data_IF_997359233916
#
_entry.id   IF_997359233916
#
_cell.length_a   1.000
_cell.length_b   1.000
_cell.length_c   1.000
_cell.angle_alpha   90.00
_cell.angle_beta   90.00
_cell.angle_gamma   90.00
#
_symmetry.space_group_name_H-M   'P 1'
#
loop_
_entity.id
_entity.type
_entity.pdbx_description
1 polymer ?
#
# COMPACT_ATOMS: atom_id res chain seq x y z
N UNK A 1 -16.08 18.76 12.57
CA UNK A 1 -14.48 18.44 11.77
C UNK A 1 -14.06 17.62 13.16
N UNK A 2 -14.06 16.12 12.94
CA UNK A 2 -14.13 14.84 14.07
C UNK A 2 -12.47 14.63 14.15
N UNK A 3 -12.06 15.86 15.01
CA UNK A 3 -10.63 15.67 15.30
C UNK A 3 -10.08 14.81 15.54
N UNK A 4 -10.72 14.38 16.83
CA UNK A 4 -10.17 12.95 17.59
C UNK A 4 -10.27 12.02 17.09
N UNK A 5 -11.48 11.67 16.16
CA UNK A 5 -11.08 10.55 14.86
C UNK A 5 -9.75 10.43 14.01
N UNK A 6 -9.15 11.42 13.77
CA UNK A 6 -8.32 11.00 13.01
C UNK A 6 -6.57 11.29 13.95
N UNK A 7 -6.71 11.26 15.03
CA UNK A 7 -5.85 11.40 15.87
C UNK A 7 -5.81 10.06 16.85
N UNK A 8 -6.93 9.61 16.96
CA UNK A 8 -7.28 7.83 17.22
C UNK A 8 -6.41 7.03 16.28
N UNK A 9 -6.88 6.79 14.98
CA UNK A 9 -6.86 6.38 13.66
C UNK A 9 -5.87 6.08 12.97
N UNK A 10 -5.46 6.98 12.89
CA UNK A 10 -4.66 7.64 11.62
C UNK A 10 -3.56 6.45 11.33
N UNK A 11 -3.00 5.92 12.32
CA UNK A 11 -2.03 4.86 12.31
C UNK A 11 -2.51 3.68 11.86
N UNK A 12 -3.81 2.95 12.16
CA UNK A 12 -4.48 2.21 11.92
C UNK A 12 -4.56 2.10 10.58
N UNK A 13 -5.18 3.36 10.16
CA UNK A 13 -5.65 3.30 8.64
C UNK A 13 -4.30 3.31 7.72
N UNK A 14 -3.22 3.73 8.00
CA UNK A 14 -2.03 3.85 7.25
C UNK A 14 -1.17 1.94 7.55
N UNK A 15 -1.01 1.37 8.52
CA UNK A 15 -0.63 0.27 8.95
C UNK A 15 -1.44 -0.75 7.64
N UNK A 16 -2.32 -0.59 7.90
CA UNK A 16 -3.08 -1.59 7.46
C UNK A 16 -3.80 -1.47 5.69
N UNK A 17 -3.74 -0.46 5.18
CA UNK A 17 -3.69 0.07 3.78
C UNK A 17 -2.36 -0.52 3.17
N UNK A 18 -1.17 -0.27 4.09
CA UNK A 18 0.79 -0.61 3.80
C UNK A 18 0.37 -1.92 3.75
N UNK A 19 -0.02 -2.55 4.70
CA UNK A 19 -0.25 -4.38 4.71
C UNK A 19 -0.75 -4.74 3.91
N UNK A 20 -2.02 -4.50 3.71
CA UNK A 20 -2.16 -5.26 2.61
C UNK A 20 -1.84 -4.69 1.38
N UNK A 21 -1.55 -3.55 1.40
CA UNK A 21 -0.78 -4.02 -0.17
C UNK A 21 0.97 -4.25 -0.53
N UNK A 22 1.13 -4.27 0.26
CA UNK A 22 2.54 -4.79 0.43
C UNK A 22 2.30 -6.77 0.37
N UNK A 23 1.52 -7.37 1.14
CA UNK A 23 1.43 -8.64 1.13
C UNK A 23 0.38 -8.70 -0.54
N UNK A 24 -0.65 -7.69 -0.82
CA UNK A 24 -0.60 -8.40 -2.18
C UNK A 24 0.19 -8.39 -3.34
N UNK A 25 0.77 -7.32 -3.44
CA UNK A 25 2.03 -6.73 -4.35
C UNK A 25 2.79 -8.01 -4.26
N UNK A 26 3.58 -8.50 -3.62
CA UNK A 26 4.31 -9.38 -3.11
C UNK A 26 3.59 -10.67 -3.92
N UNK A 27 2.33 -11.32 -3.02
CA UNK A 27 1.45 -12.05 -4.39
C UNK A 27 1.82 -12.27 -5.72
N UNK A 28 1.04 -11.20 -5.84
CA UNK A 28 1.24 -10.89 -7.52
C UNK A 28 2.33 -11.18 -7.97
N UNK A 29 3.89 -10.19 -7.83
CA UNK A 29 4.80 -10.33 -8.23
C UNK A 29 5.24 -12.21 -8.26
N UNK A 30 5.61 -13.15 -7.58
CA UNK A 30 5.47 -13.82 -7.08
C UNK A 30 4.91 -14.90 -8.49
N UNK A 31 3.22 -15.03 -8.15
CA UNK A 31 3.06 -15.30 -9.68
C UNK A 31 3.21 -14.79 -10.84
N UNK A 32 3.42 -13.65 -11.19
CA UNK A 32 4.17 -13.31 -12.29
C UNK A 32 5.54 -13.76 -12.53
N UNK A 33 6.36 -14.18 -11.64
CA UNK A 33 7.26 -14.96 -12.00
C UNK A 33 7.44 -16.58 -12.40
N UNK A 34 6.07 -16.62 -12.31
CA UNK A 34 5.57 -18.30 -12.66
C UNK A 34 4.92 -18.08 -14.12
N UNK A 35 4.31 -17.05 -14.70
CA UNK A 35 4.15 -16.75 -16.01
C UNK A 35 4.89 -16.49 -17.17
N UNK A 36 4.43 -17.12 -18.43
CA UNK A 36 5.68 -16.85 -19.76
C UNK A 36 5.35 -15.38 -19.68
N UNK A 37 4.28 -14.22 -19.71
CA UNK A 37 3.95 -13.22 -19.96
C UNK A 37 3.99 -12.39 -18.85
N UNK A 38 4.67 -11.31 -18.02
CA UNK A 38 4.55 -11.22 -16.99
C UNK A 38 3.34 -9.86 -17.07
N UNK A 39 2.10 -9.78 -15.96
CA UNK A 39 1.49 -8.77 -15.69
C UNK A 39 1.18 -7.45 -15.16
N UNK A 40 2.33 -7.54 -14.47
CA UNK A 40 2.39 -6.37 -12.99
C UNK A 40 3.98 -6.37 -12.56
N UNK A 41 4.84 -7.33 -12.63
CA UNK A 41 6.14 -7.03 -12.59
C UNK A 41 7.25 -7.97 -13.41
N UNK A 42 8.46 -7.10 -13.77
CA UNK A 42 9.45 -7.91 -14.36
C UNK A 42 9.61 -9.01 -14.03
N UNK A 43 10.05 -10.08 -15.15
CA UNK A 43 10.84 -11.07 -14.63
C UNK A 43 12.15 -10.87 -13.38
N UNK A 44 12.51 -11.50 -12.48
CA UNK A 44 13.68 -11.71 -11.91
C UNK A 44 14.34 -12.30 -12.32
N UNK A 45 15.46 -11.73 -13.08
CA UNK A 45 16.73 -12.73 -13.34
C UNK A 45 17.65 -12.57 -12.70
N UNK A 46 18.04 -11.45 -12.07
CA UNK A 46 19.07 -10.69 -11.18
C UNK A 46 19.28 -10.30 -9.99
N UNK A 47 20.20 -9.93 -9.30
CA UNK A 47 19.78 -8.68 -7.88
C UNK A 47 19.08 -7.90 -8.19
N UNK A 48 19.47 -6.66 -9.21
CA UNK A 48 18.87 -5.62 -9.64
C UNK A 48 18.08 -5.82 -10.14
N UNK A 49 16.46 -6.49 -11.05
CA UNK A 49 15.60 -6.51 -10.57
C UNK A 49 14.78 -7.06 -9.63
N UNK A 50 15.57 -7.99 -9.20
CA UNK A 50 15.28 -8.32 -7.61
C UNK A 50 14.57 -7.00 -6.93
N UNK A 51 15.91 -6.08 -6.37
CA UNK A 51 16.09 -4.87 -5.74
C UNK A 51 14.46 -4.23 -6.20
N UNK A 52 14.57 -4.04 -7.48
CA UNK A 52 13.80 -2.67 -8.41
C UNK A 52 12.08 -3.30 -7.61
N UNK A 53 11.88 -4.66 -8.02
CA UNK A 53 11.08 -5.24 -7.61
C UNK A 53 10.68 -5.65 -6.10
N UNK A 54 11.04 -5.01 -5.17
CA UNK A 54 11.17 -4.72 -3.94
C UNK A 54 10.88 -3.42 -3.30
N UNK A 55 11.61 -2.73 -4.30
CA UNK A 55 11.39 -1.27 -3.99
C UNK A 55 9.96 -0.63 -4.63
N UNK A 56 9.65 -1.73 -5.82
CA UNK A 56 8.56 -1.44 -5.95
C UNK A 56 7.42 -1.38 -5.27
N UNK A 57 7.63 -2.46 -4.62
CA UNK A 57 6.29 -3.04 -4.15
C UNK A 57 6.49 -2.01 -2.60
N UNK A 58 7.71 -1.85 -2.03
CA UNK A 58 7.66 -1.11 -0.97
C UNK A 58 7.10 0.18 -0.97
N UNK A 59 7.45 1.02 -1.99
CA UNK A 59 7.08 2.16 -1.95
C UNK A 59 5.28 2.46 -2.68
N UNK A 60 5.24 1.40 -3.50
CA UNK A 60 3.57 1.56 -3.53
C UNK A 60 2.44 0.86 -2.42
N UNK A 61 3.13 0.47 -1.45
CA UNK A 61 3.00 0.02 -0.15
C UNK A 61 2.63 1.90 1.26
N UNK A 62 3.14 2.15 0.61
CA UNK A 62 4.05 3.57 1.26
C UNK A 62 2.77 4.31 0.74
N UNK A 63 3.14 4.28 -0.52
CA UNK A 63 1.65 5.43 -1.04
C UNK A 63 -0.05 5.27 -0.49
N UNK A 64 -0.21 3.51 -1.07
CA UNK A 64 -1.31 2.98 -0.05
C UNK A 64 -1.65 3.63 0.98
N UNK A 65 -0.74 3.33 1.88
CA UNK A 65 -0.99 4.15 3.23
C UNK A 65 -0.95 5.82 3.55
N UNK A 66 -0.57 6.36 2.30
CA UNK A 66 -0.88 7.93 2.52
C UNK A 66 -2.56 8.08 2.05
N UNK A 67 -2.61 7.37 0.98
CA UNK A 67 -3.52 7.48 0.42
C UNK A 67 -4.92 7.16 1.38
N UNK A 68 -4.60 6.17 2.14
CA UNK A 68 -5.71 6.11 3.03
C UNK A 68 -5.80 6.67 4.27
N UNK A 69 -4.41 7.38 4.69
CA UNK A 69 -4.53 8.99 5.20
C UNK A 69 -5.23 10.13 5.18
N UNK A 70 -5.51 9.77 3.48
CA UNK A 70 -5.82 11.03 2.91
C UNK A 70 -7.57 10.56 2.90
N UNK A 71 -7.93 9.60 3.00
CA UNK A 71 -9.31 8.87 3.31
C UNK A 71 -9.60 9.55 4.41
N UNK A 72 -9.05 9.23 5.54
CA UNK A 72 -9.30 9.30 6.58
C UNK A 72 -9.31 10.81 6.86
N UNK A 73 -8.72 11.65 6.67
CA UNK A 73 -8.79 13.38 6.80
C UNK A 73 -9.91 13.41 6.30
N UNK A 74 -10.56 13.06 5.03
CA UNK A 74 -12.03 13.28 4.17
C UNK A 74 -13.14 13.00 5.25
N UNK A 75 -13.04 11.24 5.68
CA UNK A 75 -13.88 11.44 6.64
C UNK A 75 -13.93 12.12 7.71
N UNK A 76 -12.69 12.32 8.19
CA UNK A 76 -12.77 13.38 9.57
C UNK A 76 -13.54 14.66 9.47
N UNK A 77 -13.24 15.36 7.92
CA UNK A 77 -14.18 16.59 7.37
C UNK A 77 -15.95 16.18 7.25
N UNK A 78 -16.20 15.41 6.78
CA UNK A 78 -17.37 14.90 6.59
C UNK A 78 -18.47 14.55 7.70
N UNK A 79 -17.56 13.80 8.61
CA UNK A 79 -18.49 13.43 10.22
C UNK A 79 -18.27 14.83 11.13
N UNK A 80 -19.16 15.09 11.80
CA UNK A 80 -19.69 16.06 13.05
C UNK A 80 -18.40 15.48 14.23
N UNK A 81 -18.24 16.29 14.99
CA UNK A 81 -17.35 15.64 16.37
C UNK A 81 -18.58 15.21 17.21
N UNK A 82 -19.37 14.32 17.85
CA UNK A 82 -20.26 13.85 18.63
C UNK A 82 -19.81 14.39 20.43
#
# INVERSE_FOLDING_TARGET
MNISLFKRSWKKFYKRAFGTTFIILTFMTIIDQGLENPIFAYKIIDKSTFLKAALNIFYFSIGSGLLAIIALVLLTIATKEN
#
